data_IF_646314415687
#
_entry.id   IF_646314415687
#
_cell.length_a   1.000
_cell.length_b   1.000
_cell.length_c   1.000
_cell.angle_alpha   90.00
_cell.angle_beta   90.00
_cell.angle_gamma   90.00
#
_symmetry.space_group_name_H-M   'P 1'
#
loop_
_entity.id
_entity.type
_entity.pdbx_description
1 polymer ?
#
# COMPACT_ATOMS: atom_id res chain seq x y z
N UNK A 1 12.42 29.42 15.76
CA UNK A 1 12.29 27.89 15.49
C UNK A 1 11.71 27.23 15.37
N UNK A 2 10.50 27.70 15.60
CA UNK A 2 9.05 27.74 15.24
C UNK A 2 8.66 27.53 13.28
N UNK A 3 9.08 28.05 12.93
CA UNK A 3 8.70 28.48 11.76
C UNK A 3 9.37 27.95 10.03
N UNK A 4 10.37 26.52 10.92
CA UNK A 4 10.62 25.38 9.71
C UNK A 4 9.66 24.53 9.64
N UNK A 5 8.26 24.17 10.12
CA UNK A 5 7.97 22.96 9.66
C UNK A 5 6.57 23.79 9.19
N UNK A 6 6.01 25.00 8.79
CA UNK A 6 4.96 25.36 8.09
C UNK A 6 5.39 25.35 6.87
N UNK A 7 6.23 24.93 5.98
CA UNK A 7 6.88 25.49 4.50
C UNK A 7 6.01 23.79 3.51
N UNK A 8 5.39 22.88 4.21
CA UNK A 8 4.86 21.46 3.39
C UNK A 8 3.37 22.12 3.19
N UNK A 9 3.41 22.88 1.33
CA UNK A 9 2.03 23.73 1.00
C UNK A 9 1.06 22.31 1.69
N UNK A 10 -0.24 23.04 2.01
CA UNK A 10 -1.36 22.35 2.15
C UNK A 10 -1.69 21.78 0.83
N UNK A 11 -1.08 20.85 -0.12
CA UNK A 11 -2.02 19.73 -0.87
C UNK A 11 -3.60 19.98 -0.66
N UNK A 12 -4.49 20.50 -1.21
CA UNK A 12 -5.80 20.31 -1.40
C UNK A 12 -5.87 19.20 -1.43
N UNK A 13 -6.21 17.82 -0.48
CA UNK A 13 -6.26 16.78 -0.80
C UNK A 13 -8.62 17.27 -0.40
N UNK A 14 -8.96 17.12 -1.76
CA UNK A 14 -10.41 17.04 -2.11
C UNK A 14 -10.68 15.94 -0.68
N UNK A 15 -11.94 16.50 0.14
CA UNK A 15 -11.95 15.22 1.30
C UNK A 15 -13.26 14.91 1.32
N UNK A 16 -13.77 15.17 -0.13
CA UNK A 16 -15.12 14.23 -0.22
C UNK A 16 -14.67 12.74 -1.06
N UNK A 17 -12.93 12.46 -1.91
CA UNK A 17 -12.45 11.53 -2.25
C UNK A 17 -12.57 10.60 -1.66
N UNK A 18 -13.20 9.01 -1.50
CA UNK A 18 -12.92 8.28 -0.46
C UNK A 18 -11.53 7.43 -0.01
N UNK A 19 -10.57 7.67 0.27
CA UNK A 19 -9.51 6.83 0.68
C UNK A 19 -9.65 5.11 0.46
N UNK A 20 -8.95 5.05 0.53
CA UNK A 20 -8.64 3.41 0.83
C UNK A 20 -7.70 2.32 1.86
N UNK A 21 -8.01 1.60 2.16
CA UNK A 21 -7.20 1.02 3.04
C UNK A 21 -6.88 -0.05 3.04
N UNK A 22 -5.13 -0.23 3.08
CA UNK A 22 -4.61 -1.34 2.47
C UNK A 22 -4.33 -2.15 3.82
N UNK A 23 -4.69 -3.66 3.26
CA UNK A 23 -4.60 -4.42 4.73
C UNK A 23 -3.75 -5.74 4.17
N UNK A 24 -2.63 -6.07 5.03
CA UNK A 24 -1.76 -7.01 4.77
C UNK A 24 -2.41 -8.69 6.37
N UNK A 25 -2.68 -9.15 5.42
CA UNK A 25 -3.14 -10.60 5.97
C UNK A 25 -2.57 -12.01 5.59
N UNK A 26 -2.19 -12.35 6.28
CA UNK A 26 -1.28 -14.15 5.86
C UNK A 26 -0.91 -13.70 4.27
N UNK A 27 -1.39 -14.50 3.80
CA UNK A 27 -0.45 -14.43 2.04
C UNK A 27 -1.48 -13.28 1.11
N UNK A 28 -2.45 -12.85 1.61
CA UNK A 28 -2.94 -11.80 1.00
C UNK A 28 -2.77 -10.38 1.99
N UNK A 29 -2.86 -9.55 0.28
CA UNK A 29 -3.09 -8.00 0.45
C UNK A 29 -4.34 -7.73 -0.33
N UNK A 30 -5.18 -7.48 0.80
CA UNK A 30 -6.57 -6.40 0.15
C UNK A 30 -6.16 -4.70 0.33
N UNK A 31 -7.67 -4.69 -0.38
CA UNK A 31 -7.99 -2.97 -0.58
C UNK A 31 -9.40 -2.77 -0.19
N UNK A 32 -9.68 -2.02 1.12
CA UNK A 32 -10.85 -1.62 0.99
C UNK A 32 -11.29 0.22 0.83
N UNK A 33 -12.10 0.00 -0.08
CA UNK A 33 -12.78 2.20 -0.14
C UNK A 33 -13.09 1.99 1.29
N UNK A 34 -13.02 3.69 1.61
CA UNK A 34 -13.29 4.48 3.01
C UNK A 34 -15.00 4.49 2.48
N UNK A 35 -15.71 4.01 1.57
CA UNK A 35 -16.72 4.82 0.83
C UNK A 35 -18.08 3.50 1.94
N UNK A 36 -19.09 4.30 2.30
CA UNK A 36 -20.18 3.08 2.79
C UNK A 36 -20.25 2.09 1.90
N UNK A 37 -21.11 1.06 2.43
CA UNK A 37 -21.62 -0.36 1.32
C UNK A 37 -20.24 -0.68 0.24
N UNK A 38 -19.13 0.06 0.34
CA UNK A 38 -17.65 -0.93 -0.61
C UNK A 38 -17.06 -2.43 0.13
N UNK A 39 -17.72 -3.16 -0.96
CA UNK A 39 -16.63 -4.18 -0.33
C UNK A 39 -14.65 -4.14 -0.41
N UNK A 40 -14.06 -4.89 0.33
CA UNK A 40 -12.91 -4.87 0.10
C UNK A 40 -12.21 -5.98 -0.87
N UNK A 41 -11.18 -5.65 -1.84
CA UNK A 41 -11.23 -5.98 -2.89
C UNK A 41 -9.56 -6.84 -2.43
N UNK A 42 -9.63 -8.34 -2.92
CA UNK A 42 -8.22 -8.94 -2.62
C UNK A 42 -7.41 -8.45 -4.31
N UNK A 43 -6.08 -8.44 -3.78
CA UNK A 43 -5.19 -7.49 -4.93
C UNK A 43 -4.46 -8.94 -5.11
N UNK A 44 -3.89 -9.41 -4.54
CA UNK A 44 -3.45 -10.46 -4.61
C UNK A 44 -3.00 -11.58 -3.48
N UNK A 45 -2.43 -12.75 -3.95
CA UNK A 45 -2.69 -13.42 -3.08
C UNK A 45 -1.06 -14.33 -3.29
N UNK A 46 0.10 -14.16 -2.69
CA UNK A 46 1.81 -14.80 -2.99
C UNK A 46 1.94 -16.11 -2.02
N UNK A 47 1.91 -17.07 -2.74
CA UNK A 47 1.69 -18.77 -2.10
C UNK A 47 3.46 -18.15 -0.92
N UNK A 48 3.17 -18.88 0.39
CA UNK A 48 4.33 -18.85 1.22
C UNK A 48 5.05 -17.88 1.64
N UNK A 49 4.05 -16.39 1.46
CA UNK A 49 4.59 -15.01 1.98
C UNK A 49 4.20 -14.68 3.54
N UNK A 50 5.17 -13.91 4.37
CA UNK A 50 4.78 -13.83 5.55
C UNK A 50 5.05 -12.27 5.33
N UNK A 51 3.95 -11.59 4.85
CA UNK A 51 4.11 -9.84 5.05
C UNK A 51 3.97 -9.34 6.81
N UNK A 52 4.53 -8.42 6.62
CA UNK A 52 5.12 -8.03 8.03
C UNK A 52 4.85 -6.51 7.79
N UNK A 53 5.33 -5.92 6.80
CA UNK A 53 4.94 -4.14 6.91
C UNK A 53 4.40 -3.99 5.07
N UNK A 54 3.74 -2.85 5.13
CA UNK A 54 3.00 -2.49 3.49
C UNK A 54 3.59 -0.56 3.71
N UNK A 55 3.17 -0.58 2.41
CA UNK A 55 3.41 1.51 2.30
C UNK A 55 2.68 1.43 0.43
N UNK A 56 2.45 2.62 0.31
CA UNK A 56 2.08 3.00 -0.89
C UNK A 56 1.99 4.09 -1.10
N UNK A 57 3.23 4.06 -2.69
CA UNK A 57 3.76 5.41 -3.05
C UNK A 57 2.63 5.79 -4.23
N UNK A 58 2.29 6.86 -3.53
CA UNK A 58 1.10 8.07 -4.60
C UNK A 58 1.43 8.37 -5.91
N UNK A 59 3.28 8.79 -5.69
CA UNK A 59 3.73 9.17 -6.97
C UNK A 59 3.42 7.95 -8.61
N UNK A 60 3.91 6.95 -8.11
CA UNK A 60 4.22 5.48 -8.96
C UNK A 60 2.78 4.89 -8.76
N UNK A 61 1.72 5.06 -7.64
CA UNK A 61 0.66 4.19 -7.68
C UNK A 61 1.17 2.58 -7.83
N UNK A 62 2.28 2.48 -6.69
CA UNK A 62 2.72 1.34 -5.97
C UNK A 62 2.73 0.59 -5.08
N UNK A 63 2.46 -0.16 -4.55
CA UNK A 63 2.25 -0.88 -2.87
C UNK A 63 3.63 -2.21 -3.02
N UNK A 64 4.53 -1.74 -1.71
CA UNK A 64 5.16 -2.35 -1.21
C UNK A 64 5.33 -2.82 0.28
N UNK A 65 5.70 -3.72 -0.12
CA UNK A 65 5.60 -4.73 1.42
C UNK A 65 7.00 -5.64 1.68
N UNK A 66 7.15 -6.03 2.69
CA UNK A 66 8.70 -6.48 3.43
C UNK A 66 7.26 -8.05 3.39
N UNK A 67 8.60 -8.95 3.43
CA UNK A 67 8.44 -11.03 3.45
C UNK A 67 9.40 -11.48 3.52
N UNK A 68 9.11 -11.56 5.54
CA UNK A 68 10.17 -12.39 6.06
C UNK A 68 10.05 -13.80 5.63
N UNK A 69 8.88 -14.32 4.78
CA UNK A 69 9.16 -15.68 4.86
C UNK A 69 10.44 -16.20 3.20
N UNK A 70 10.19 -15.29 2.36
CA UNK A 70 11.63 -15.35 1.10
C UNK A 70 12.25 -14.01 2.00
N UNK A 71 12.87 -13.47 2.67
CA UNK A 71 13.61 -12.22 2.84
C UNK A 71 13.68 -11.23 1.71
N UNK A 72 12.43 -10.67 1.38
CA UNK A 72 12.10 -9.70 0.32
C UNK A 72 12.00 -8.45 0.09
N UNK A 73 11.56 -7.51 -0.55
CA UNK A 73 10.77 -6.38 -0.54
C UNK A 73 10.14 -6.73 -1.95
N UNK A 74 8.76 -7.00 -2.22
CA UNK A 74 8.29 -7.21 -3.16
C UNK A 74 7.32 -5.27 -3.63
N UNK A 75 7.13 -5.44 -4.82
CA UNK A 75 6.03 -4.27 -5.36
C UNK A 75 5.16 -4.84 -6.46
N UNK A 76 3.82 -3.87 -6.57
CA UNK A 76 3.25 -4.33 -7.41
C UNK A 76 1.82 -2.76 -7.23
N UNK A 77 1.29 -2.84 -8.94
CA UNK A 77 0.55 -1.67 -8.91
C UNK A 77 -0.52 -1.82 -7.95
N UNK A 78 -1.11 -1.06 -7.73
CA UNK A 78 -2.14 -0.88 -6.75
C UNK A 78 -3.45 -1.43 -7.72
N UNK A 79 -3.56 -1.53 -8.93
CA UNK A 79 -4.57 -1.99 -9.70
C UNK A 79 -4.51 -3.62 -9.17
N UNK A 80 -3.35 -4.19 -9.06
CA UNK A 80 -3.48 -5.79 -8.48
C UNK A 80 -2.13 -6.53 -9.61
N UNK A 81 -1.61 -5.77 -10.24
CA UNK A 81 -1.01 -6.50 -11.58
C UNK A 81 0.80 -5.78 -11.21
N UNK A 82 1.50 -7.08 -11.62
CA UNK A 82 3.00 -6.39 -11.84
C UNK A 82 3.76 -6.92 -10.53
N UNK A 83 3.24 -8.12 -9.75
CA UNK A 83 4.17 -8.25 -8.97
C UNK A 83 5.58 -8.76 -8.87
N UNK A 84 6.28 -7.65 -8.25
CA UNK A 84 7.69 -8.50 -8.78
C UNK A 84 8.36 -8.30 -7.32
N UNK A 85 9.46 -8.45 -7.15
CA UNK A 85 10.64 -8.76 -6.17
C UNK A 85 11.64 -7.39 -6.37
N UNK A 86 11.85 -6.21 -5.69
CA UNK A 86 13.01 -5.34 -5.81
C UNK A 86 13.68 -5.20 -5.25
N UNK A 87 13.94 -5.83 -4.05
CA UNK A 87 14.67 -6.69 -3.56
C UNK A 87 14.81 -8.05 -2.82
N UNK A 88 16.27 -8.31 -2.47
CA UNK A 88 16.43 -9.97 -2.25
C UNK A 88 17.91 -9.81 -0.96
N UNK A 89 17.49 -9.97 0.43
CA UNK A 89 18.34 -10.37 1.45
C UNK A 89 19.37 -11.54 1.39
#
# INVERSE_FOLDING_TARGET
MRDFFNSFESISVNQDEPGSLLIARGMSILEKESGEHSVGRQLFVVSHQVVVDIDFDRGTQRIFWSDIGGATIKSAWVNGTDVQTVFKG
#
